data_IF_263127737682
#
_entry.id   IF_263127737682
#
_cell.length_a   1.000
_cell.length_b   1.000
_cell.length_c   1.000
_cell.angle_alpha   90.00
_cell.angle_beta   90.00
_cell.angle_gamma   90.00
#
_symmetry.space_group_name_H-M   'P 1'
#
loop_
_entity.id
_entity.type
_entity.pdbx_description
1 polymer ?
#
# COMPACT_ATOMS: atom_id res chain seq x y z
N UNK A 1 16.93 34.98 14.52
CA UNK A 1 16.26 34.00 14.39
C UNK A 1 16.75 33.07 14.00
N UNK A 2 15.51 31.77 14.86
CA UNK A 2 16.52 30.11 14.54
C UNK A 2 15.74 30.07 13.37
N UNK A 3 16.65 29.66 11.94
CA UNK A 3 16.73 28.95 11.29
C UNK A 3 16.47 27.37 11.46
N UNK A 4 15.27 27.13 11.58
CA UNK A 4 14.47 25.63 11.60
C UNK A 4 15.26 24.78 10.30
N UNK A 5 16.25 24.92 10.36
CA UNK A 5 16.59 23.34 9.42
C UNK A 5 16.03 22.60 9.10
N UNK A 6 14.98 22.55 8.01
CA UNK A 6 14.19 21.75 7.02
C UNK A 6 14.73 20.26 6.89
N UNK A 7 15.30 19.50 8.23
CA UNK A 7 15.57 18.66 7.85
C UNK A 7 15.45 17.89 6.13
N UNK A 8 16.01 17.11 5.07
CA UNK A 8 15.64 16.89 4.40
C UNK A 8 14.55 15.88 4.54
N UNK A 9 13.21 16.17 3.79
CA UNK A 9 12.31 15.45 4.02
C UNK A 9 12.13 14.40 3.39
N UNK A 10 12.00 13.11 3.91
CA UNK A 10 12.22 12.12 3.12
C UNK A 10 11.46 11.66 2.15
N UNK A 11 12.15 11.21 1.27
CA UNK A 11 11.30 11.52 0.05
C UNK A 11 10.97 10.51 0.30
N UNK A 12 9.55 10.29 -0.21
CA UNK A 12 8.26 8.99 -0.28
C UNK A 12 8.85 8.24 -1.76
N UNK A 13 9.21 6.85 -1.94
CA UNK A 13 9.99 6.25 -2.63
C UNK A 13 9.02 5.22 -3.42
N UNK A 14 9.14 4.98 -4.59
CA UNK A 14 8.06 3.99 -5.31
C UNK A 14 7.83 3.06 -4.45
N UNK A 15 8.75 2.52 -3.80
CA UNK A 15 8.74 1.07 -2.92
C UNK A 15 8.26 1.30 -1.41
N UNK A 16 8.13 2.82 -1.19
CA UNK A 16 7.27 2.75 -0.20
C UNK A 16 5.97 2.80 -0.44
N UNK A 17 5.37 3.14 -1.28
CA UNK A 17 4.34 3.27 -1.99
C UNK A 17 3.20 1.99 -2.70
N UNK A 18 4.42 1.26 -3.30
CA UNK A 18 3.94 -0.38 -2.96
C UNK A 18 3.62 -0.84 -1.73
N UNK A 19 4.83 -0.72 -0.64
CA UNK A 19 4.27 -1.15 0.99
C UNK A 19 3.09 -1.18 1.51
N UNK A 20 2.62 0.54 1.05
CA UNK A 20 1.23 0.90 1.65
C UNK A 20 0.15 0.28 0.28
N UNK A 21 0.31 -0.55 -0.51
CA UNK A 21 -0.91 -0.65 -1.06
C UNK A 21 -0.73 -2.25 -0.82
N UNK A 22 0.11 -3.06 -0.66
CA UNK A 22 0.36 -3.94 -0.33
C UNK A 22 -0.31 -4.87 1.21
N UNK A 23 -0.17 -3.24 2.40
CA UNK A 23 -1.07 -3.33 3.09
C UNK A 23 -2.25 -3.23 3.00
N UNK A 24 -2.57 -2.36 2.28
CA UNK A 24 -4.06 -2.69 1.87
C UNK A 24 -4.96 -3.37 1.80
N UNK A 25 -3.97 -4.20 0.43
CA UNK A 25 -4.53 -5.54 -0.52
C UNK A 25 -4.52 -6.71 1.09
N UNK A 26 -3.65 -6.85 1.79
CA UNK A 26 -4.07 -7.34 2.83
C UNK A 26 -4.94 -6.81 4.50
N UNK A 27 -5.97 -6.36 3.74
CA UNK A 27 -7.13 -5.90 4.59
C UNK A 27 -6.36 -5.11 5.88
N UNK A 28 -4.89 -4.17 5.46
CA UNK A 28 -5.02 -3.19 6.75
C UNK A 28 -5.93 -1.58 6.73
N UNK A 29 -6.06 -1.59 7.70
CA UNK A 29 -6.75 0.19 7.76
C UNK A 29 -5.70 1.21 6.53
N UNK A 30 -6.06 2.31 6.25
CA UNK A 30 -5.26 2.90 5.42
C UNK A 30 -4.48 3.51 6.49
N UNK A 31 -4.97 3.69 7.59
CA UNK A 31 -4.10 4.49 8.74
C UNK A 31 -2.98 3.54 9.05
N UNK A 32 -3.19 2.20 8.90
CA UNK A 32 -2.33 1.47 9.58
C UNK A 32 -1.30 1.21 8.50
N UNK A 33 -1.53 0.88 7.40
CA UNK A 33 -0.90 0.80 6.00
C UNK A 33 0.35 2.33 5.96
N UNK A 34 -0.38 3.59 6.01
CA UNK A 34 0.77 4.40 5.98
C UNK A 34 1.94 4.58 6.86
N UNK A 35 1.57 4.27 8.16
CA UNK A 35 2.00 4.19 9.37
C UNK A 35 3.25 3.14 9.73
N UNK A 36 2.87 1.83 9.11
CA UNK A 36 3.51 0.57 8.80
C UNK A 36 5.00 1.34 7.80
N UNK A 37 4.19 1.65 6.69
CA UNK A 37 5.55 2.17 5.68
C UNK A 37 6.15 3.87 6.34
N UNK A 38 6.13 4.20 7.42
CA UNK A 38 6.93 4.94 8.32
C UNK A 38 6.41 6.60 7.43
N UNK A 39 4.93 6.46 6.92
CA UNK A 39 4.91 7.92 6.05
C UNK A 39 3.78 8.28 6.93
N UNK A 40 4.11 9.95 7.15
CA UNK A 40 2.76 10.26 8.06
C UNK A 40 1.60 10.86 7.15
N UNK A 41 0.35 10.86 7.58
CA UNK A 41 -1.08 11.13 6.80
C UNK A 41 -0.89 12.20 5.85
N UNK A 42 -0.40 13.36 5.97
CA UNK A 42 0.29 14.58 4.88
C UNK A 42 0.42 14.01 3.65
N UNK A 43 1.49 13.53 3.82
CA UNK A 43 2.52 13.03 3.06
C UNK A 43 1.82 11.88 1.68
N UNK A 44 1.25 11.36 2.66
CA UNK A 44 0.38 10.04 1.83
C UNK A 44 -0.90 10.58 0.55
N UNK A 45 -1.42 11.30 1.84
CA UNK A 45 -3.19 12.44 1.06
C UNK A 45 -2.12 13.06 -0.52
N UNK A 46 -1.48 14.14 -0.15
CA UNK A 46 -0.45 14.42 -0.85
C UNK A 46 -0.69 13.44 -2.50
N UNK A 47 -0.03 12.71 -2.27
CA UNK A 47 1.03 11.63 -3.24
C UNK A 47 -0.50 11.04 -3.93
N UNK A 48 -1.41 10.65 -2.75
CA UNK A 48 -2.73 10.00 -3.80
C UNK A 48 -3.01 10.96 -4.63
N UNK A 49 -3.30 12.48 -4.30
CA UNK A 49 -3.73 13.60 -5.11
C UNK A 49 -2.85 13.96 -6.53
N UNK A 50 -1.68 13.70 -6.21
CA UNK A 50 -1.02 14.48 -7.01
C UNK A 50 0.04 13.25 -8.19
N UNK A 51 -0.26 12.05 -7.89
CA UNK A 51 0.63 10.83 -8.32
C UNK A 51 -0.36 9.85 -9.04
N UNK A 52 -0.94 10.11 -10.14
CA UNK A 52 -1.87 8.98 -10.95
C UNK A 52 -1.36 7.51 -10.80
N UNK A 53 -0.30 7.17 -11.07
CA UNK A 53 0.24 5.80 -11.02
C UNK A 53 0.20 5.62 -9.12
N UNK A 54 0.26 5.84 -8.81
CA UNK A 54 -0.35 5.84 -7.03
C UNK A 54 -1.56 5.57 -6.22
N UNK A 55 -2.10 6.38 -7.22
CA UNK A 55 -3.70 6.24 -7.12
C UNK A 55 -4.37 5.02 -7.19
N UNK A 56 -4.24 4.90 -9.06
CA UNK A 56 -4.22 3.41 -9.56
C UNK A 56 -3.34 2.33 -8.72
N UNK A 57 -2.74 2.42 -8.29
CA UNK A 57 -2.26 1.04 -7.59
C UNK A 57 -3.03 0.89 -6.20
N UNK A 58 -3.34 1.90 -5.71
CA UNK A 58 -4.47 2.14 -4.22
C UNK A 58 -5.36 1.11 -4.43
N UNK A 59 -6.07 1.83 -6.16
CA UNK A 59 -7.18 1.30 -6.21
C UNK A 59 -7.37 0.10 -6.63
N UNK A 60 -6.43 -0.24 -7.41
CA UNK A 60 -5.83 -1.94 -7.56
C UNK A 60 -5.91 -2.62 -6.23
N UNK A 61 -5.16 -2.33 -5.60
CA UNK A 61 -5.01 -3.10 -4.17
C UNK A 61 -6.38 -3.55 -3.42
N UNK A 62 -7.34 -1.99 -3.13
CA UNK A 62 -8.51 -2.42 -3.43
C UNK A 62 -9.81 -3.11 -3.45
N UNK A 63 -9.04 -3.76 -5.31
CA UNK A 63 -9.85 -4.48 -6.17
C UNK A 63 -9.58 -6.12 -5.73
N UNK A 64 -8.25 -5.87 -4.70
CA UNK A 64 -7.10 -7.22 -4.74
C UNK A 64 -7.45 -7.71 -2.99
N UNK A 65 -8.47 -6.81 -2.20
CA UNK A 65 -8.67 -7.32 -1.15
C UNK A 65 -9.35 -8.40 -1.28
N UNK A 66 -9.28 -9.48 -0.32
CA UNK A 66 -9.72 -10.73 0.01
C UNK A 66 -9.98 -11.67 -1.65
N UNK A 67 -8.75 -11.02 -2.11
CA UNK A 67 -8.99 -12.38 -3.59
C UNK A 67 -7.66 -13.51 -2.42
N UNK A 68 -8.49 -14.01 -1.92
CA UNK A 68 -7.80 -15.80 -1.15
C UNK A 68 -7.51 -16.27 -3.03
N UNK A 69 -5.52 -16.82 -2.88
CA UNK A 69 -5.69 -17.52 -4.14
C UNK A 69 -6.27 -18.71 -3.49
N UNK A 70 -7.36 -19.09 -4.33
CA UNK A 70 -7.81 -20.40 -4.23
C UNK A 70 -6.74 -21.15 -4.87
N UNK A 71 -5.99 -22.06 -3.87
CA UNK A 71 -5.59 -23.19 -3.92
C UNK A 71 -6.50 -23.97 -4.37
N UNK A 72 -6.69 -24.61 -5.63
CA UNK A 72 -7.47 -26.01 -6.13
C UNK A 72 -6.35 -26.64 -5.37
N UNK A 73 -6.76 -27.34 -4.62
CA UNK A 73 -6.13 -28.46 -3.92
C UNK A 73 -6.49 -29.43 -5.28
N UNK A 74 -5.35 -30.39 -5.58
CA UNK A 74 -6.11 -31.30 -6.34
C UNK A 74 -6.58 -32.69 -5.77
N UNK A 75 -7.79 -32.46 -5.74
CA UNK A 75 -8.90 -33.66 -5.18
C UNK A 75 -8.83 -34.52 -5.90
N UNK A 76 -7.73 -35.08 -6.16
CA UNK A 76 -7.90 -36.56 -6.53
C UNK A 76 -8.83 -36.91 -7.46
N UNK A 77 -8.57 -37.20 -8.38
CA UNK A 77 -9.71 -37.62 -9.52
C UNK A 77 -9.05 -39.21 -9.27
N UNK A 78 -8.93 -39.93 -8.35
CA UNK A 78 -8.46 -41.46 -8.64
C UNK A 78 -9.14 -41.51 -7.57
N UNK A 79 -10.52 -41.78 -7.60
CA UNK A 79 -11.11 -43.12 -6.95
C UNK A 79 -12.45 -42.97 -6.90
N UNK A 80 -12.56 -43.04 -8.27
CA UNK A 80 -14.25 -44.64 -8.21
C UNK A 80 -14.61 -44.56 -9.71
#
# INVERSE_FOLDING_TARGET
MISKTIGKRHKVTYLTLIRVARDIQNNYTVSAAYRNSRISRDPFYRYLNSEPEFTEMIIEAYKGQSYIPMFFDNLSSDSL
#
